data_IF_838077644334
#
_entry.id   IF_838077644334
#
_cell.length_a   1.000
_cell.length_b   1.000
_cell.length_c   1.000
_cell.angle_alpha   90.00
_cell.angle_beta   90.00
_cell.angle_gamma   90.00
#
_symmetry.space_group_name_H-M   'P 1'
#
loop_
_entity.id
_entity.type
_entity.pdbx_description
1 polymer ?
#
# COMPACT_ATOMS: atom_id res chain seq x y z
N UNK A 1 65.04 6.23 11.22
CA UNK A 1 64.04 6.18 9.98
C UNK A 1 62.94 5.96 11.05
N UNK A 2 62.47 6.66 11.25
CA UNK A 2 61.02 6.80 12.71
C UNK A 2 60.02 7.87 12.49
N UNK A 3 59.79 8.58 11.98
CA UNK A 3 58.88 9.48 11.49
C UNK A 3 57.96 8.92 10.13
N UNK A 4 58.06 8.46 9.65
CA UNK A 4 56.68 8.11 8.65
C UNK A 4 56.18 7.02 9.09
N UNK A 5 56.18 6.65 9.82
CA UNK A 5 54.89 5.30 10.11
C UNK A 5 53.75 6.27 11.25
N UNK A 6 54.30 7.37 11.91
CA UNK A 6 52.89 8.38 12.62
C UNK A 6 52.21 8.92 11.74
N UNK A 7 52.83 9.58 10.35
CA UNK A 7 52.13 10.35 9.81
C UNK A 7 51.01 9.56 8.79
N UNK A 8 51.49 8.76 8.40
CA UNK A 8 50.27 7.34 7.93
C UNK A 8 49.36 7.34 8.68
N UNK A 9 49.45 6.40 9.91
CA UNK A 9 48.98 6.33 10.82
C UNK A 9 47.60 6.94 11.36
N UNK A 10 47.87 8.73 11.25
CA UNK A 10 47.26 9.72 11.28
C UNK A 10 46.32 9.90 10.25
N UNK A 11 47.04 9.79 9.19
CA UNK A 11 45.77 9.68 8.04
C UNK A 11 44.76 8.99 7.83
N UNK A 12 45.22 7.09 8.56
CA UNK A 12 44.14 6.69 8.43
C UNK A 12 42.87 7.10 9.20
N UNK A 13 43.22 7.22 10.45
CA UNK A 13 42.18 7.23 11.31
C UNK A 13 41.01 8.50 11.02
N UNK A 14 41.68 9.31 10.49
CA UNK A 14 41.01 10.48 9.44
C UNK A 14 40.06 10.09 8.42
N UNK A 15 40.40 9.45 7.75
CA UNK A 15 39.46 8.88 6.58
C UNK A 15 38.49 7.46 7.08
N UNK A 16 39.34 7.00 7.57
CA UNK A 16 37.77 5.78 8.41
C UNK A 16 36.79 6.98 9.15
N UNK A 17 37.31 8.01 9.93
CA UNK A 17 36.70 8.85 10.98
C UNK A 17 35.11 9.29 9.65
N UNK A 18 35.41 9.81 8.71
CA UNK A 18 35.42 10.32 7.15
C UNK A 18 33.77 9.30 6.24
N UNK A 19 34.55 8.15 6.32
CA UNK A 19 33.49 7.48 5.68
C UNK A 19 32.44 6.84 6.64
N UNK A 20 32.63 6.91 8.31
CA UNK A 20 31.56 6.57 8.81
C UNK A 20 30.24 8.21 9.30
N UNK A 21 30.42 9.30 8.83
CA UNK A 21 29.89 10.34 8.67
C UNK A 21 29.32 10.32 7.27
N UNK A 22 29.79 9.79 6.03
CA UNK A 22 29.06 9.77 5.12
C UNK A 22 28.07 8.69 4.48
N UNK A 23 27.12 7.99 6.11
CA UNK A 23 26.22 7.09 5.85
C UNK A 23 25.61 8.24 5.69
N UNK A 24 24.75 8.35 4.08
CA UNK A 24 23.71 9.23 3.75
C UNK A 24 22.59 8.85 4.41
N UNK A 25 22.04 9.53 5.12
CA UNK A 25 20.89 9.55 5.81
C UNK A 25 19.37 9.14 4.95
N UNK A 26 19.91 8.67 3.77
CA UNK A 26 18.86 7.98 2.37
C UNK A 26 18.26 6.71 2.58
N UNK A 27 18.44 5.94 3.86
CA UNK A 27 17.84 4.44 4.10
C UNK A 27 16.65 4.34 3.62
N UNK A 28 15.85 5.32 3.91
CA UNK A 28 14.24 5.43 3.59
C UNK A 28 13.92 6.04 2.44
N UNK A 29 14.40 5.36 1.48
CA UNK A 29 14.17 6.01 0.07
C UNK A 29 12.52 5.50 -0.24
N UNK A 30 11.61 6.29 -0.43
CA UNK A 30 10.29 6.14 -0.70
C UNK A 30 10.12 5.18 -1.60
N UNK A 31 9.47 4.43 -1.19
CA UNK A 31 9.67 3.43 -2.22
C UNK A 31 8.11 3.05 -3.23
N UNK A 32 7.54 2.36 -4.47
CA UNK A 32 6.68 2.28 -5.38
C UNK A 32 5.60 1.04 -4.59
N UNK A 33 4.99 1.00 -4.32
CA UNK A 33 3.92 -0.44 -3.35
C UNK A 33 3.01 -0.59 -4.92
N UNK A 34 2.46 -1.86 -5.09
CA UNK A 34 1.56 -2.39 -5.56
C UNK A 34 0.94 -3.14 -4.06
N UNK A 35 -0.19 -2.46 -3.80
CA UNK A 35 -1.08 -2.41 -2.63
C UNK A 35 -2.20 -4.04 -3.00
N UNK A 36 -0.94 -5.02 -3.30
CA UNK A 36 -1.84 -6.62 -3.57
C UNK A 36 -2.73 -6.93 -2.70
N UNK A 37 -2.59 -6.87 -1.39
CA UNK A 37 -3.67 -7.48 -0.04
C UNK A 37 -4.60 -6.84 0.24
N UNK A 38 -4.26 -5.32 1.05
CA UNK A 38 -4.87 -4.58 1.31
C UNK A 38 -4.64 -3.26 1.20
N UNK A 39 -5.99 -2.55 0.79
CA UNK A 39 -5.79 -1.06 0.89
C UNK A 39 -6.93 0.13 1.27
N UNK A 40 -6.56 1.22 2.54
CA UNK A 40 -6.84 1.70 3.12
C UNK A 40 -6.81 3.11 2.59
N UNK A 41 -7.91 3.63 0.94
CA UNK A 41 -7.57 5.09 1.01
C UNK A 41 -8.48 6.34 1.49
N UNK A 42 -9.63 5.67 2.99
CA UNK A 42 -10.44 6.05 3.42
C UNK A 42 -9.83 7.50 4.02
N UNK A 43 -9.69 8.64 3.28
CA UNK A 43 -9.10 9.71 4.48
C UNK A 43 -10.20 11.22 4.22
N UNK A 44 -11.10 10.93 5.51
CA UNK A 44 -12.00 12.83 5.33
C UNK A 44 -11.20 13.97 5.21
N UNK A 45 -9.81 14.00 5.71
CA UNK A 45 -8.73 15.41 5.10
C UNK A 45 -8.33 14.87 4.32
N UNK A 46 -8.29 16.05 3.30
CA UNK A 46 -7.50 15.90 2.13
C UNK A 46 -5.84 15.91 2.96
N UNK A 47 -5.20 15.22 2.17
CA UNK A 47 -3.38 15.40 2.82
C UNK A 47 -3.31 13.92 3.64
N UNK A 48 -4.05 13.16 4.17
CA UNK A 48 -3.84 12.34 4.99
C UNK A 48 -2.87 10.82 4.50
N UNK A 49 -2.65 9.92 4.69
CA UNK A 49 -1.90 8.94 4.07
C UNK A 49 -2.89 7.71 3.99
N UNK A 50 -2.61 6.99 3.21
CA UNK A 50 -3.54 5.60 2.97
C UNK A 50 -2.51 4.31 3.77
N UNK A 51 -3.20 3.53 4.11
CA UNK A 51 -2.52 2.06 4.23
C UNK A 51 -2.57 1.08 3.19
N UNK A 52 -1.74 0.52 2.88
CA UNK A 52 -1.20 -0.20 1.83
C UNK A 52 -0.26 -1.49 2.17
N UNK A 53 -0.94 -2.67 1.52
CA UNK A 53 -0.09 -4.28 2.00
C UNK A 53 -0.07 -4.93 0.44
N UNK A 54 1.17 -5.01 0.98
CA UNK A 54 1.93 -5.58 -0.49
C UNK A 54 1.56 -6.64 -0.78
N UNK A 55 1.64 -7.94 -2.03
CA UNK A 55 1.64 -9.01 -1.73
C UNK A 55 2.35 -10.18 -0.50
N UNK A 56 3.50 -9.16 -0.10
CA UNK A 56 4.23 -9.88 0.80
C UNK A 56 3.66 -10.15 2.17
N UNK A 57 2.68 -9.35 2.63
CA UNK A 57 1.87 -8.90 3.51
C UNK A 57 2.39 -8.12 4.52
N UNK A 58 3.71 -7.02 3.92
CA UNK A 58 4.14 -5.41 4.24
C UNK A 58 3.52 -4.77 4.00
N UNK A 59 3.28 -3.93 5.22
CA UNK A 59 2.36 -2.70 5.82
C UNK A 59 3.39 -1.48 5.46
N UNK A 60 2.87 -0.38 4.44
CA UNK A 60 2.95 1.05 4.15
C UNK A 60 1.97 1.93 4.58
N UNK A 61 2.50 3.06 4.66
CA UNK A 61 2.06 4.24 4.63
C UNK A 61 2.22 5.04 2.94
N UNK A 62 1.13 5.44 2.60
CA UNK A 62 1.16 6.02 1.64
C UNK A 62 0.66 7.63 1.54
N UNK A 63 1.33 8.48 0.04
CA UNK A 63 0.40 9.34 0.59
C UNK A 63 -0.79 9.27 -0.50
N UNK A 64 -2.12 9.97 0.04
CA UNK A 64 -3.10 8.84 -0.89
C UNK A 64 -3.53 9.95 -2.09
N UNK A 65 -2.64 10.97 -2.14
CA UNK A 65 -2.98 11.59 -3.62
C UNK A 65 -1.94 10.89 -4.53
N UNK A 66 -1.14 10.31 -3.85
CA UNK A 66 -0.02 9.46 -4.99
C UNK A 66 0.09 7.97 -5.53
N UNK A 67 -1.88 7.93 -5.05
CA UNK A 67 -2.14 6.13 -5.32
C UNK A 67 -3.33 6.38 -6.14
N UNK A 68 -3.11 5.78 -7.18
CA UNK A 68 -3.52 5.09 -8.06
C UNK A 68 -4.05 4.16 -8.39
N UNK A 69 -5.08 3.04 -9.42
CA UNK A 69 -5.59 2.42 -9.85
C UNK A 69 -5.69 2.42 -11.47
N UNK A 70 -4.56 1.94 -12.25
CA UNK A 70 -4.33 2.00 -13.64
C UNK A 70 -4.10 3.80 -13.57
N UNK A 71 -4.49 4.27 -14.08
CA UNK A 71 -4.47 5.68 -14.61
C UNK A 71 -5.87 6.54 -13.80
N UNK A 72 -6.44 6.31 -12.96
CA UNK A 72 -7.94 6.38 -12.35
C UNK A 72 -7.22 6.87 -10.90
N UNK A 73 -7.75 8.39 -10.33
CA UNK A 73 -6.95 8.32 -9.31
C UNK A 73 -7.79 7.41 -8.15
N UNK A 74 -7.67 6.53 -7.11
CA UNK A 74 -8.11 5.74 -5.93
C UNK A 74 -9.82 6.05 -5.90
N UNK A 75 -10.21 7.42 -5.43
CA UNK A 75 -11.46 7.82 -4.84
C UNK A 75 -12.52 7.76 -6.69
N UNK A 76 -11.73 7.92 -7.81
CA UNK A 76 -12.54 8.05 -9.10
C UNK A 76 -13.02 6.61 -9.02
N UNK A 77 -12.14 5.31 -8.94
CA UNK A 77 -11.75 4.12 -9.80
C UNK A 77 -13.54 3.54 -8.86
N UNK A 78 -14.29 2.53 -9.75
CA UNK A 78 -15.96 1.78 -9.28
C UNK A 78 -15.09 0.77 -10.12
N UNK A 79 -16.03 -0.44 -8.30
CA UNK A 79 -15.57 -1.67 -8.63
C UNK A 79 -16.94 -2.01 -9.54
N UNK A 80 -17.11 -3.33 -10.18
CA UNK A 80 -18.26 -3.43 -11.12
C UNK A 80 -18.73 -4.71 -10.54
N UNK A 81 -20.37 -4.88 -10.49
CA UNK A 81 -21.44 -5.94 -9.92
C UNK A 81 -21.09 -6.75 -9.15
N UNK A 82 -20.81 -5.85 -8.04
CA UNK A 82 -20.33 -6.46 -6.53
C UNK A 82 -21.62 -6.83 -5.73
N UNK A 83 -21.55 -8.15 -4.79
CA UNK A 83 -22.51 -8.85 -4.33
C UNK A 83 -22.62 -8.05 -2.94
N UNK A 84 -23.72 -7.49 -2.47
CA UNK A 84 -23.69 -6.92 -0.80
C UNK A 84 -23.69 -8.01 0.05
N UNK A 85 -22.65 -7.90 0.84
CA UNK A 85 -22.62 -8.39 2.44
C UNK A 85 -23.86 -8.05 3.75
N UNK A 86 -24.18 -9.37 3.86
CA UNK A 86 -25.19 -8.53 5.04
C UNK A 86 -24.83 -7.77 6.45
N UNK A 87 -23.29 -8.43 6.50
CA UNK A 87 -22.71 -7.48 7.64
C UNK A 87 -21.65 -7.53 7.88
N UNK A 88 -20.60 -7.23 6.70
CA UNK A 88 -19.60 -7.32 6.50
C UNK A 88 -18.46 -8.79 6.07
N UNK A 89 -17.39 -8.82 5.71
CA UNK A 89 -16.66 -9.30 4.26
C UNK A 89 -16.95 -11.32 5.51
N UNK A 90 -17.08 -11.03 6.44
CA UNK A 90 -17.87 -12.91 7.27
C UNK A 90 -18.93 -13.01 7.65
N UNK A 91 -19.74 -12.47 6.70
CA UNK A 91 -21.61 -12.46 6.81
C UNK A 91 -21.64 -13.10 5.34
N UNK A 92 -22.56 -13.64 5.64
CA UNK A 92 -23.21 -14.16 4.04
C UNK A 92 -23.83 -13.06 3.03
N UNK A 93 -23.93 -12.88 1.66
CA UNK A 93 -24.41 -12.69 0.44
C UNK A 93 -26.22 -12.38 0.85
N UNK A 94 -26.47 -10.92 0.41
CA UNK A 94 -27.89 -10.31 0.87
C UNK A 94 -28.98 -11.28 -0.57
N UNK A 95 -27.62 -11.31 -1.51
CA UNK A 95 -28.26 -11.40 -3.14
C UNK A 95 -28.74 -9.90 -3.80
N UNK A 96 -28.18 -8.85 -3.42
CA UNK A 96 -28.25 -7.77 -3.98
C UNK A 96 -26.73 -7.35 -4.58
N UNK A 97 -27.01 -7.08 -6.02
CA UNK A 97 -25.78 -7.05 -6.77
C UNK A 97 -25.89 -5.45 -7.26
N UNK A 98 -24.97 -4.55 -6.73
CA UNK A 98 -24.78 -3.44 -7.74
C UNK A 98 -23.90 -2.94 -8.47
N UNK A 99 -24.15 -2.78 -9.68
CA UNK A 99 -23.99 -2.16 -10.72
C UNK A 99 -22.58 -1.93 -11.18
N UNK A 100 -21.88 -0.76 -10.11
CA UNK A 100 -20.93 -0.35 -9.83
C UNK A 100 -20.64 0.72 -7.80
N UNK A 101 -20.20 0.69 -7.57
CA UNK A 101 -19.33 0.84 -6.40
C UNK A 101 -17.91 1.77 -6.52
N UNK A 102 -17.84 3.11 -5.93
CA UNK A 102 -16.89 3.41 -5.29
C UNK A 102 -16.66 3.13 -4.07
N UNK A 103 -14.73 3.04 -3.66
CA UNK A 103 -14.67 2.44 -2.75
C UNK A 103 -13.42 2.89 -1.98
N UNK A 104 -14.15 2.70 -0.10
CA UNK A 104 -12.72 3.59 0.63
C UNK A 104 -11.66 2.34 1.03
N UNK A 105 -12.41 1.64 0.74
CA UNK A 105 -11.57 -0.27 1.53
C UNK A 105 -11.59 -1.01 0.02
N UNK A 106 -10.43 -2.08 0.10
CA UNK A 106 -10.34 -3.22 -0.62
C UNK A 106 -9.80 -4.23 -0.04
N UNK A 107 -9.61 -5.35 -0.07
CA UNK A 107 -9.46 -6.50 0.58
C UNK A 107 -9.13 -7.71 -0.42
N UNK A 108 -8.01 -8.53 -0.98
CA UNK A 108 -7.93 -9.05 -1.76
C UNK A 108 -7.03 -10.69 -0.76
N UNK A 109 -7.47 -11.30 -1.68
CA UNK A 109 -6.79 -13.20 -0.99
C UNK A 109 -6.19 -13.40 -2.39
N UNK A 110 -4.76 -14.41 -2.03
CA UNK A 110 -3.77 -14.46 -2.97
C UNK A 110 -4.69 -15.53 -3.65
N UNK A 111 -5.25 -16.22 -3.18
CA UNK A 111 -6.27 -17.69 -3.68
C UNK A 111 -7.73 -17.54 -4.35
N UNK A 112 -7.85 -15.93 -4.25
CA UNK A 112 -9.38 -15.70 -4.96
C UNK A 112 -9.64 -15.12 -5.58
N UNK A 113 -10.73 -15.49 -6.34
CA UNK A 113 -11.13 -14.46 -7.71
C UNK A 113 -11.97 -13.55 -7.18
N UNK A 114 -11.73 -12.93 -6.56
CA UNK A 114 -12.90 -11.45 -6.11
C UNK A 114 -11.76 -10.84 -4.95
N UNK A 115 -12.39 -9.72 -4.88
CA UNK A 115 -11.94 -8.67 -3.96
C UNK A 115 -12.76 -8.20 -2.85
N UNK A 116 -12.97 -7.87 -2.01
CA UNK A 116 -14.08 -7.56 -0.91
C UNK A 116 -13.58 -5.77 -0.98
N UNK A 117 -14.81 -5.32 -0.96
CA UNK A 117 -14.91 -3.72 -1.05
C UNK A 117 -15.48 -2.91 0.17
N UNK A 118 -15.42 -1.91 0.97
CA UNK A 118 -16.22 -1.47 1.27
C UNK A 118 -16.46 0.28 0.80
N UNK A 119 -17.93 0.67 0.77
CA UNK A 119 -18.17 1.75 -0.14
C UNK A 119 -17.49 2.45 0.50
N UNK A 120 -17.44 3.86 -0.53
CA UNK A 120 -17.23 5.29 0.12
C UNK A 120 -18.37 6.00 0.73
N UNK A 121 -19.39 5.59 0.03
CA UNK A 121 -20.56 6.58 0.63
C UNK A 121 -21.51 6.17 1.41
N UNK A 122 -21.56 4.69 1.95
CA UNK A 122 -22.52 4.04 3.13
C UNK A 122 -20.88 2.78 3.68
N UNK A 123 -21.59 3.20 4.86
CA UNK A 123 -20.60 1.69 5.49
C UNK A 123 -20.44 0.21 5.24
N UNK A 124 -21.13 0.02 3.73
CA UNK A 124 -21.56 -1.62 3.61
C UNK A 124 -20.59 -2.05 2.70
N UNK A 125 -20.29 -3.29 3.15
CA UNK A 125 -19.16 -4.06 2.18
C UNK A 125 -19.70 -4.79 1.29
N UNK A 126 -19.44 -4.94 0.41
CA UNK A 126 -19.63 -5.72 -1.03
C UNK A 126 -18.32 -7.01 -1.48
N UNK A 127 -18.82 -7.99 -1.93
CA UNK A 127 -18.05 -9.04 -2.88
C UNK A 127 -18.02 -8.42 -4.40
N UNK A 128 -16.39 -8.18 -4.65
CA UNK A 128 -16.82 -7.83 -6.38
C UNK A 128 -15.88 -8.69 -7.03
N UNK A 129 -16.09 -10.18 -7.73
CA UNK A 129 -15.83 -11.19 -8.43
C UNK A 129 -15.12 -10.60 -9.66
N UNK A 130 -13.95 -10.75 -10.26
CA UNK A 130 -13.23 -11.08 -11.29
C UNK A 130 -14.41 -11.01 -12.43
N UNK A 131 -14.48 -9.79 -13.36
CA UNK A 131 -15.63 -9.63 -14.23
C UNK A 131 -14.68 -10.38 -15.78
N UNK A 132 -15.67 -11.29 -16.27
CA UNK A 132 -15.19 -12.37 -17.38
C UNK A 132 -14.59 -12.01 -18.39
N UNK A 133 -14.94 -11.04 -19.03
CA UNK A 133 -14.38 -10.49 -20.07
C UNK A 133 -12.96 -10.04 -19.59
N UNK A 134 -12.59 -8.99 -18.89
CA UNK A 134 -11.50 -8.16 -18.41
C UNK A 134 -10.74 -8.71 -17.47
N UNK A 135 -11.38 -9.31 -16.57
CA UNK A 135 -11.29 -9.23 -15.02
C UNK A 135 -10.55 -7.96 -14.23
N UNK A 136 -12.05 -7.14 -15.10
CA UNK A 136 -11.59 -5.17 -14.21
C UNK A 136 -11.36 -5.41 -13.28
N UNK A 137 -12.15 -6.13 -11.96
CA UNK A 137 -12.07 -6.22 -10.50
C UNK A 137 -10.91 -6.66 -10.04
N UNK A 138 -10.03 -7.39 -10.89
CA UNK A 138 -8.77 -8.03 -10.29
C UNK A 138 -7.69 -6.75 -10.12
N UNK A 139 -8.07 -5.08 -10.92
CA UNK A 139 -6.97 -4.01 -10.91
C UNK A 139 -6.23 -4.11 -9.01
N UNK A 140 -5.17 -3.73 -8.93
CA UNK A 140 -4.80 -3.42 -7.43
C UNK A 140 -4.31 -1.82 -7.56
N UNK A 141 -4.00 -1.11 -6.10
CA UNK A 141 -3.56 0.08 -6.18
C UNK A 141 -2.16 -0.11 -6.68
N UNK A 142 -1.65 1.22 -7.24
CA UNK A 142 -0.67 1.38 -7.18
C UNK A 142 -0.16 2.59 -6.51
N UNK A 143 1.04 2.84 -5.91
CA UNK A 143 1.61 3.77 -4.70
C UNK A 143 2.75 4.12 -4.85
N UNK A 144 2.88 5.68 -5.06
CA UNK A 144 4.51 6.04 -4.88
C UNK A 144 4.63 6.80 -3.84
N UNK A 145 6.09 6.80 -2.88
CA UNK A 145 6.65 7.93 -1.83
C UNK A 145 5.91 6.89 -0.50
N UNK A 146 5.44 5.91 -0.72
CA UNK A 146 4.84 5.45 0.15
C UNK A 146 6.27 4.28 1.31
N UNK A 147 6.10 4.74 2.34
CA UNK A 147 7.16 4.21 3.73
C UNK A 147 6.42 2.94 4.57
N UNK A 148 7.71 2.15 4.87
CA UNK A 148 7.13 0.69 5.20
C UNK A 148 6.36 1.72 6.56
N UNK A 149 4.92 0.94 7.35
CA UNK A 149 4.94 0.53 8.99
C UNK A 149 5.71 0.01 9.57
N UNK A 150 6.15 0.86 10.50
CA UNK A 150 7.33 -0.06 11.76
C UNK A 150 6.26 -1.34 12.45
N UNK A 151 5.25 -1.27 11.67
CA UNK A 151 4.49 -2.85 12.54
C UNK A 151 5.19 -3.90 12.63
N UNK A 152 6.32 -4.01 13.87
CA UNK A 152 6.45 -4.88 14.48
C UNK A 152 5.20 -5.44 15.30
N UNK A 153 4.69 -6.57 14.42
CA UNK A 153 4.01 -7.72 14.92
C UNK A 153 2.55 -7.04 15.53
N UNK A 154 1.59 -7.26 14.96
CA UNK A 154 0.21 -6.97 15.73
C UNK A 154 0.46 -8.65 16.56
N UNK A 155 0.04 -8.41 17.87
CA UNK A 155 -0.18 -9.64 18.43
C UNK A 155 -1.15 -10.99 17.97
#
# INVERSE_FOLDING_TARGET
MMLLTGFLQRSFIVLTVLTLITLPSGLFASSPQHCGLYFNGFSPVKDKYAVCENYSGVEYQCPNQNCNLRHVNWPDFKFLRCSEYSNGPDSPLTGYVIPWVFVSIMRAYKDQEYVDVKAYSHDTWYKCTWYHTDNYNKWKPFCTGCEPTNSIHRP
#
